data_IF_026663049140
#
_entry.id   IF_026663049140
#
_cell.length_a   1.000
_cell.length_b   1.000
_cell.length_c   1.000
_cell.angle_alpha   90.00
_cell.angle_beta   90.00
_cell.angle_gamma   90.00
#
_symmetry.space_group_name_H-M   'P 1'
#
loop_
_entity.id
_entity.type
_entity.pdbx_description
1 polymer ?
#
# COMPACT_ATOMS: atom_id res chain seq x y z
N UNK A 1 21.39 -2.83 -14.31
CA UNK A 1 20.58 -1.84 -14.26
C UNK A 1 19.00 -2.08 -13.91
N UNK A 2 19.05 -2.33 -12.11
CA UNK A 2 17.59 -2.10 -11.73
C UNK A 2 16.82 -0.52 -11.24
N UNK A 3 16.11 -0.60 -12.69
CA UNK A 3 15.49 0.65 -12.52
C UNK A 3 14.74 0.65 -11.32
N UNK A 4 15.02 1.90 -11.07
CA UNK A 4 14.62 2.76 -9.66
C UNK A 4 12.95 2.82 -9.74
N UNK A 5 12.36 2.38 -9.38
CA UNK A 5 10.86 2.46 -9.53
C UNK A 5 11.17 3.89 -8.57
N UNK A 6 10.28 5.30 -9.12
CA UNK A 6 10.08 6.50 -8.72
C UNK A 6 8.95 5.98 -7.99
N UNK A 7 9.34 5.93 -6.45
CA UNK A 7 8.75 6.01 -5.36
C UNK A 7 7.42 7.14 -5.77
N UNK A 8 6.52 7.04 -5.76
CA UNK A 8 5.88 8.47 -5.24
C UNK A 8 6.44 9.89 -4.58
N UNK A 9 6.19 10.74 -4.73
CA UNK A 9 6.51 11.88 -4.18
C UNK A 9 6.07 11.40 -2.51
N UNK A 10 7.30 11.40 -1.25
CA UNK A 10 6.86 10.96 -0.39
C UNK A 10 6.23 12.30 0.74
N UNK A 11 5.97 13.09 -0.23
CA UNK A 11 5.43 14.59 0.24
C UNK A 11 4.52 15.41 -0.96
N UNK A 12 3.10 14.54 -0.60
CA UNK A 12 1.64 15.44 -0.77
C UNK A 12 1.88 16.60 -0.09
N UNK A 13 1.39 17.79 -0.54
CA UNK A 13 1.08 19.06 0.26
C UNK A 13 0.23 18.92 1.34
N UNK A 14 0.37 17.66 2.06
CA UNK A 14 -0.37 17.70 3.13
C UNK A 14 -0.16 18.80 4.31
N UNK A 15 -1.39 19.52 4.34
CA UNK A 15 -1.55 20.84 4.94
C UNK A 15 -1.47 20.20 6.47
N UNK A 16 -1.76 19.37 7.22
CA UNK A 16 -2.00 18.94 8.64
C UNK A 16 -0.15 18.39 8.55
N UNK A 17 0.55 17.98 8.04
CA UNK A 17 1.76 17.54 8.20
C UNK A 17 3.11 18.89 8.16
N UNK A 18 2.22 19.83 7.97
CA UNK A 18 2.69 21.26 8.12
C UNK A 18 2.91 22.04 9.21
N UNK A 19 2.19 21.48 10.18
CA UNK A 19 2.40 21.70 11.81
C UNK A 19 3.45 20.80 12.41
N UNK A 20 3.93 21.81 13.02
CA UNK A 20 5.24 20.81 14.21
C UNK A 20 4.53 19.64 15.15
N UNK A 21 5.12 18.89 15.75
CA UNK A 21 4.86 17.93 16.02
C UNK A 21 4.30 18.61 17.81
N UNK A 22 4.95 19.10 18.34
CA UNK A 22 4.89 20.13 19.44
C UNK A 22 3.09 20.72 19.53
N UNK A 23 2.64 21.19 18.37
CA UNK A 23 1.70 21.75 18.15
C UNK A 23 0.37 20.50 18.38
N UNK A 24 1.05 19.39 17.30
CA UNK A 24 0.19 18.12 17.45
C UNK A 24 -0.26 17.26 19.04
N UNK A 25 0.59 17.82 19.45
CA UNK A 25 1.00 17.43 21.09
C UNK A 25 -0.12 18.17 21.63
N UNK A 26 0.02 19.51 21.57
CA UNK A 26 -0.60 20.52 22.25
C UNK A 26 -1.96 20.43 21.88
N UNK A 27 -2.65 20.06 20.76
CA UNK A 27 -4.03 19.48 20.34
C UNK A 27 -4.59 18.39 21.16
N UNK A 28 -3.55 17.17 21.24
CA UNK A 28 -4.34 16.32 21.68
C UNK A 28 -4.26 16.43 23.26
N UNK A 29 -3.26 17.18 23.87
CA UNK A 29 -3.50 17.67 25.58
C UNK A 29 -5.24 17.96 25.94
N UNK A 30 -5.09 19.01 24.80
CA UNK A 30 -6.59 20.03 24.88
C UNK A 30 -7.69 19.01 24.92
N UNK A 31 -7.75 17.91 24.11
CA UNK A 31 -8.77 17.06 23.79
C UNK A 31 -9.01 16.36 25.13
N UNK A 32 -7.63 15.48 25.41
CA UNK A 32 -7.76 14.19 26.79
C UNK A 32 -8.09 15.38 28.32
N UNK A 33 -7.50 16.69 28.67
CA UNK A 33 -7.87 17.69 29.22
C UNK A 33 -8.89 18.17 29.42
N UNK A 34 -9.64 18.52 27.93
CA UNK A 34 -10.63 19.77 28.02
C UNK A 34 -10.43 20.83 28.51
N UNK A 35 -8.89 21.43 28.90
CA UNK A 35 -8.70 22.47 29.28
C UNK A 35 -7.20 23.09 29.07
N UNK A 36 -6.93 24.15 28.44
CA UNK A 36 -6.14 24.78 27.67
C UNK A 36 -5.18 24.96 28.45
N UNK A 37 -5.28 25.28 30.04
CA UNK A 37 -4.41 25.30 31.11
C UNK A 37 -3.80 24.28 31.52
N UNK A 38 -4.19 23.13 31.54
CA UNK A 38 -3.73 21.67 32.41
C UNK A 38 -2.91 21.06 31.20
N UNK A 39 -3.68 21.81 29.56
CA UNK A 39 -2.89 20.94 28.27
C UNK A 39 -1.39 21.95 28.10
N UNK A 40 -1.55 22.90 28.99
CA UNK A 40 -0.29 24.16 28.67
C UNK A 40 0.48 23.07 29.58
N UNK A 41 0.08 22.79 30.84
CA UNK A 41 1.25 22.41 32.05
C UNK A 41 1.43 21.05 31.61
N UNK A 42 0.86 20.02 31.07
CA UNK A 42 1.14 18.63 30.26
C UNK A 42 2.40 18.82 29.16
N UNK A 43 1.84 19.72 28.03
CA UNK A 43 3.27 20.01 27.29
C UNK A 43 4.53 21.11 27.44
N UNK A 44 4.31 21.88 28.63
CA UNK A 44 5.54 22.28 29.43
C UNK A 44 5.80 23.57 28.39
N UNK A 45 4.91 24.29 28.35
CA UNK A 45 4.60 25.52 27.08
C UNK A 45 3.39 26.02 28.01
N UNK A 46 3.18 27.53 27.38
CA UNK A 46 2.46 28.50 27.81
C UNK A 46 1.20 28.48 27.52
N UNK A 47 0.04 28.65 28.25
CA UNK A 47 -1.20 28.76 27.28
C UNK A 47 -1.48 29.69 26.30
N UNK A 48 -0.66 30.57 25.75
CA UNK A 48 -0.70 31.69 24.52
C UNK A 48 -0.25 30.56 23.12
N UNK A 49 0.63 29.70 24.30
CA UNK A 49 1.33 28.81 22.63
C UNK A 49 0.32 27.94 22.40
N UNK A 50 -0.35 27.28 23.67
CA UNK A 50 -1.47 26.34 23.09
C UNK A 50 -2.48 26.88 22.30
N UNK A 51 -3.05 28.07 22.55
CA UNK A 51 -3.83 28.55 21.76
C UNK A 51 -3.41 28.89 20.26
N UNK A 52 -2.65 29.30 20.50
CA UNK A 52 -1.99 29.99 18.72
C UNK A 52 -1.68 28.39 18.12
N UNK A 53 -1.16 27.65 18.84
CA UNK A 53 -1.28 26.64 18.34
C UNK A 53 -2.49 25.79 17.92
N UNK A 54 -3.50 25.97 18.52
CA UNK A 54 -4.92 24.91 17.86
C UNK A 54 -5.43 25.91 16.79
N UNK A 55 -5.45 27.62 16.94
CA UNK A 55 -5.70 28.78 16.27
C UNK A 55 -5.15 28.20 14.67
N UNK A 56 -4.06 28.09 14.72
CA UNK A 56 -3.12 27.87 13.67
C UNK A 56 -3.54 26.38 13.05
N UNK A 57 -3.88 25.23 13.56
CA UNK A 57 -4.68 23.94 13.26
C UNK A 57 -5.74 24.39 12.47
N UNK A 58 -6.29 25.12 12.92
CA UNK A 58 -8.15 25.33 12.67
C UNK A 58 -8.00 25.98 11.65
N UNK A 59 -7.02 27.14 11.49
CA UNK A 59 -7.18 27.81 10.38
C UNK A 59 -6.42 27.02 8.80
N UNK A 60 -5.97 26.10 9.20
CA UNK A 60 -4.88 25.25 8.24
C UNK A 60 -6.02 24.12 7.31
N UNK A 61 -6.60 23.49 8.90
CA UNK A 61 -7.63 22.52 8.35
C UNK A 61 -9.28 23.41 7.62
N UNK A 62 -9.26 24.90 7.69
CA UNK A 62 -10.52 25.67 7.36
C UNK A 62 -11.63 24.80 7.83
N UNK A 63 -11.48 24.68 9.31
CA UNK A 63 -12.82 24.19 9.94
C UNK A 63 -12.56 24.15 11.70
N UNK A 64 -13.34 24.89 12.08
CA UNK A 64 -13.59 24.65 13.99
C UNK A 64 -13.03 23.16 14.33
N UNK A 65 -12.13 22.96 15.34
CA UNK A 65 -11.87 21.52 15.72
C UNK A 65 -12.66 21.65 17.18
N UNK A 66 -12.75 22.56 18.14
CA UNK A 66 -13.38 22.66 19.37
C UNK A 66 -14.56 23.63 19.03
N UNK A 67 -15.42 23.10 20.28
CA UNK A 67 -16.16 24.02 20.77
C UNK A 67 -16.05 24.42 22.17
N UNK A 68 -16.76 25.57 22.60
CA UNK A 68 -16.00 26.04 24.03
C UNK A 68 -17.54 26.30 24.22
N UNK A 69 -17.66 26.15 25.57
CA UNK A 69 -18.92 26.45 26.74
C UNK A 69 -18.04 27.49 28.00
N UNK A 70 -18.48 28.51 28.44
CA UNK A 70 -17.74 28.96 29.79
C UNK A 70 -16.88 28.40 31.10
N UNK A 71 -17.10 26.43 30.55
CA UNK A 71 -16.45 25.63 31.43
C UNK A 71 -15.53 24.61 30.86
N UNK A 72 -15.67 24.68 29.34
CA UNK A 72 -14.43 23.54 29.11
C UNK A 72 -14.46 23.77 27.42
N UNK A 73 -13.35 23.65 26.53
CA UNK A 73 -13.09 23.27 25.85
C UNK A 73 -13.23 21.41 25.23
N UNK A 74 -14.14 21.48 24.19
CA UNK A 74 -14.43 19.93 23.89
C UNK A 74 -14.29 19.62 22.01
N UNK A 75 -13.41 18.74 21.93
CA UNK A 75 -13.40 17.89 20.51
C UNK A 75 -15.08 18.34 19.87
N UNK A 76 -15.18 19.51 18.30
CA UNK A 76 -16.54 18.44 17.85
C UNK A 76 -15.90 17.40 16.82
N UNK A 77 -16.99 17.16 15.90
CA UNK A 77 -16.76 15.88 15.07
C UNK A 77 -15.37 15.63 13.96
N UNK A 78 -14.84 17.32 13.78
CA UNK A 78 -14.08 17.63 12.77
C UNK A 78 -12.43 17.38 13.88
N UNK A 79 -13.08 17.86 14.97
CA UNK A 79 -11.82 17.20 16.08
C UNK A 79 -11.54 16.47 16.46
N UNK A 80 -12.52 15.47 16.71
CA UNK A 80 -12.62 13.83 16.93
C UNK A 80 -12.01 13.00 15.84
N UNK A 81 -12.07 13.59 14.57
CA UNK A 81 -11.47 13.21 13.25
C UNK A 81 -10.27 13.40 13.26
N UNK A 82 -9.78 14.79 13.45
CA UNK A 82 -7.86 14.87 13.53
C UNK A 82 -7.30 14.07 14.41
N UNK A 83 -8.23 14.15 15.65
CA UNK A 83 -7.50 13.39 16.94
C UNK A 83 -7.10 12.04 16.92
N UNK A 84 -8.19 11.00 16.29
CA UNK A 84 -7.89 9.45 15.63
C UNK A 84 -6.38 9.50 15.13
N UNK A 85 -6.39 10.56 14.28
CA UNK A 85 -5.32 10.21 12.76
C UNK A 85 -4.03 10.97 13.55
N UNK A 86 -3.86 11.70 14.27
CA UNK A 86 -2.81 12.47 15.53
C UNK A 86 -2.51 11.23 16.50
N UNK A 87 -3.20 10.52 17.21
CA UNK A 87 -3.16 9.53 18.14
C UNK A 87 -2.64 8.30 17.23
N UNK A 88 -2.71 8.13 15.83
CA UNK A 88 -2.07 7.02 15.13
C UNK A 88 -1.02 7.49 14.70
N UNK A 89 -0.36 8.29 14.35
CA UNK A 89 0.48 8.96 14.28
C UNK A 89 1.26 9.24 15.11
N UNK A 90 1.28 9.29 16.02
CA UNK A 90 1.94 9.24 17.41
C UNK A 90 2.13 7.50 17.96
N UNK A 91 1.15 7.27 17.83
CA UNK A 91 1.08 5.49 18.30
C UNK A 91 2.07 4.89 17.30
N UNK A 92 2.27 4.90 15.76
CA UNK A 92 3.82 4.46 15.43
C UNK A 92 4.69 5.18 15.69
N UNK A 93 5.25 6.52 15.74
CA UNK A 93 6.58 7.39 16.42
C UNK A 93 7.00 7.23 17.41
N UNK A 94 6.42 7.45 18.51
CA UNK A 94 6.45 7.37 19.80
C UNK A 94 7.22 6.34 20.48
N UNK A 95 6.90 5.04 20.61
CA UNK A 95 7.63 3.84 20.94
C UNK A 95 9.31 3.63 20.31
N UNK A 96 9.11 4.02 18.79
CA UNK A 96 10.47 4.27 18.14
C UNK A 96 11.43 5.29 18.48
N UNK A 97 10.94 6.14 18.50
CA UNK A 97 11.64 7.78 19.03
C UNK A 97 12.22 7.70 20.43
N UNK A 98 11.30 6.39 21.38
CA UNK A 98 11.44 6.55 22.79
C UNK A 98 12.90 5.39 23.00
N UNK A 99 12.50 4.47 22.15
CA UNK A 99 13.79 3.49 21.66
C UNK A 99 15.33 4.08 21.72
N UNK A 100 15.37 4.72 20.90
CA UNK A 100 15.77 6.18 20.19
C UNK A 100 16.82 6.38 21.88
N UNK A 101 15.73 7.42 22.04
CA UNK A 101 16.05 8.38 23.31
C UNK A 101 14.72 9.06 23.49
N UNK A 102 14.07 9.42 24.83
CA UNK A 102 13.17 9.49 25.21
C UNK A 102 13.02 11.14 25.34
N UNK A 103 14.17 11.74 24.82
CA UNK A 103 13.97 13.48 24.65
C UNK A 103 13.71 13.21 23.18
N UNK A 104 13.88 12.32 22.15
CA UNK A 104 13.20 12.67 20.70
C UNK A 104 11.65 12.90 20.60
N UNK A 105 10.78 12.08 21.82
CA UNK A 105 9.51 12.37 21.72
C UNK A 105 9.05 13.78 21.58
N UNK A 106 9.62 14.63 22.36
CA UNK A 106 9.54 15.92 22.69
C UNK A 106 10.31 17.03 21.42
N UNK A 107 12.07 16.47 21.12
CA UNK A 107 12.54 17.13 20.76
C UNK A 107 12.70 17.16 18.57
N UNK A 108 12.05 16.17 18.61
CA UNK A 108 11.91 15.63 17.35
C UNK A 108 11.24 16.77 16.29
N UNK A 109 11.69 16.76 14.83
CA UNK A 109 10.74 17.42 14.15
C UNK A 109 10.10 16.76 12.90
N UNK A 110 8.99 17.42 12.14
CA UNK A 110 9.41 17.03 11.08
C UNK A 110 10.30 16.82 9.75
N UNK A 111 10.62 17.93 9.63
CA UNK A 111 11.79 17.92 9.06
C UNK A 111 12.65 17.40 8.76
N UNK A 112 12.99 17.05 10.46
CA UNK A 112 14.27 15.88 10.78
C UNK A 112 13.78 14.53 10.11
N UNK A 113 12.62 14.45 10.62
CA UNK A 113 12.07 13.00 10.08
C UNK A 113 12.03 12.65 8.54
N UNK A 114 11.41 13.71 8.17
CA UNK A 114 11.64 13.84 6.15
C UNK A 114 12.93 13.89 5.90
N UNK A 115 13.47 14.29 6.51
CA UNK A 115 15.58 14.08 5.94
C UNK A 115 15.43 12.72 6.63
N UNK A 116 15.33 12.10 7.81
CA UNK A 116 16.18 10.58 7.85
C UNK A 116 15.25 9.55 6.80
N UNK A 117 13.94 9.58 6.14
CA UNK A 117 13.10 8.73 5.68
C UNK A 117 13.85 8.67 4.04
N UNK A 118 14.27 10.25 3.69
CA UNK A 118 14.91 10.02 1.89
C UNK A 118 16.09 9.56 2.47
N UNK A 119 16.78 10.08 3.26
CA UNK A 119 18.05 9.41 3.45
C UNK A 119 18.42 7.78 3.58
N UNK A 120 17.49 7.40 4.01
CA UNK A 120 17.10 5.76 4.24
C UNK A 120 17.26 5.44 2.82
N UNK A 121 15.95 6.21 2.07
CA UNK A 121 15.46 5.14 0.62
C UNK A 121 16.67 5.23 0.07
N UNK A 122 17.34 6.72 -0.17
CA UNK A 122 17.95 7.02 -1.46
C UNK A 122 19.54 6.70 -0.85
N UNK A 123 19.60 5.80 0.25
CA UNK A 123 21.10 5.77 0.69
C UNK A 123 22.51 6.54 0.06
N UNK A 124 21.79 8.04 0.21
CA UNK A 124 22.45 9.17 -0.17
C UNK A 124 21.99 10.23 0.06
N UNK A 125 22.85 11.49 1.05
CA UNK A 125 22.13 12.88 1.01
C UNK A 125 22.14 13.68 -0.01
N UNK A 126 22.77 13.08 -0.79
CA UNK A 126 22.79 14.68 -2.12
C UNK A 126 21.53 14.27 -2.84
N UNK A 127 20.99 12.85 -2.91
CA UNK A 127 20.01 11.96 -3.56
C UNK A 127 19.09 12.67 -2.58
N UNK A 128 18.74 12.70 -0.92
CA UNK A 128 18.04 12.70 -0.45
C UNK A 128 17.32 13.99 -0.66
N UNK A 129 18.40 15.66 -0.66
CA UNK A 129 18.79 16.86 -0.69
C UNK A 129 17.55 17.16 -2.02
N UNK A 130 18.16 16.44 -3.07
CA UNK A 130 16.97 16.79 -4.32
C UNK A 130 15.54 16.60 -4.15
N UNK A 131 15.60 15.29 -3.83
CA UNK A 131 13.93 14.27 -3.54
C UNK A 131 13.03 15.30 -2.37
N UNK A 132 13.86 16.30 -1.64
CA UNK A 132 13.34 16.76 -0.55
C UNK A 132 13.17 18.22 -0.80
N UNK A 133 13.89 18.96 -2.65
CA UNK A 133 13.87 20.64 -2.33
C UNK A 133 14.50 21.46 -1.23
N UNK A 134 16.28 20.88 -0.85
CA UNK A 134 16.95 21.10 0.11
C UNK A 134 18.34 20.82 -0.30
N UNK A 135 18.64 22.06 0.01
CA UNK A 135 20.56 21.75 0.39
C UNK A 135 20.91 20.47 1.11
N UNK A 136 22.25 19.96 0.94
CA UNK A 136 22.58 18.47 1.28
C UNK A 136 23.28 18.94 3.02
N UNK A 137 23.79 19.76 2.90
CA UNK A 137 24.23 20.40 4.47
C UNK A 137 22.68 20.17 5.40
N UNK A 138 21.63 20.71 4.80
CA UNK A 138 20.31 21.16 5.51
C UNK A 138 19.97 19.68 6.11
N UNK A 139 20.23 18.49 4.78
CA UNK A 139 19.59 17.16 5.60
C UNK A 139 20.53 16.91 6.03
N UNK A 140 22.20 16.86 5.86
CA UNK A 140 22.89 16.24 6.83
C UNK A 140 22.38 16.49 8.04
N UNK A 141 22.40 18.10 8.60
CA UNK A 141 22.36 19.04 9.59
C UNK A 141 21.34 18.24 10.31
N UNK A 142 20.23 17.91 9.55
CA UNK A 142 18.89 17.24 10.04
C UNK A 142 18.86 15.63 10.96
N UNK A 143 19.33 14.92 10.21
CA UNK A 143 19.91 14.04 10.60
C UNK A 143 20.82 13.92 11.69
N UNK A 144 21.84 14.52 11.78
CA UNK A 144 22.90 14.63 13.18
C UNK A 144 22.46 15.13 13.90
N UNK A 145 21.60 15.98 14.53
CA UNK A 145 20.70 16.44 15.38
C UNK A 145 19.87 15.57 15.97
N UNK A 146 19.37 13.95 15.15
CA UNK A 146 18.61 13.44 16.05
C UNK A 146 19.72 12.64 16.37
N UNK A 147 20.84 12.30 15.63
CA UNK A 147 21.85 11.30 16.30
C UNK A 147 22.72 11.65 17.41
N UNK A 148 22.59 13.25 17.51
CA UNK A 148 23.18 13.68 18.66
C UNK A 148 22.56 13.71 19.95
N UNK A 149 20.80 13.51 19.66
CA UNK A 149 19.78 13.74 20.76
C UNK A 149 19.86 11.92 21.40
N UNK A 150 20.36 10.82 19.97
CA UNK A 150 20.44 9.59 20.43
C UNK A 150 21.20 9.05 20.84
N UNK A 151 22.44 9.87 20.99
CA UNK A 151 23.94 8.91 21.09
C UNK A 151 24.32 8.28 20.38
N UNK A 152 23.82 8.00 19.29
CA UNK A 152 24.66 6.72 18.50
C UNK A 152 24.16 7.01 16.91
N UNK A 153 24.86 6.87 15.64
CA UNK A 153 24.71 6.68 14.77
C UNK A 153 23.18 6.24 14.28
N UNK A 154 22.38 6.71 12.80
CA UNK A 154 21.02 6.40 12.43
C UNK A 154 22.36 5.67 11.28
N UNK A 155 23.38 6.23 10.27
CA UNK A 155 23.51 6.04 9.20
C UNK A 155 25.11 5.67 9.31
N UNK A 156 25.71 4.24 9.04
CA UNK A 156 27.06 4.10 8.99
C UNK A 156 27.57 4.40 7.48
N UNK A 157 28.95 4.80 7.24
CA UNK A 157 29.64 4.60 5.72
C UNK A 157 30.23 3.14 5.76
N UNK A 158 29.80 2.08 4.64
CA UNK A 158 30.46 0.84 4.35
C UNK A 158 31.25 1.09 3.16
N UNK A 159 31.91 0.11 2.88
CA UNK A 159 32.80 -0.01 1.12
C UNK A 159 32.23 0.16 0.29
N UNK A 160 30.41 -0.47 0.48
CA UNK A 160 29.11 -0.49 -0.91
C UNK A 160 28.49 0.93 -0.48
N UNK A 161 28.66 1.92 0.65
CA UNK A 161 27.78 2.98 0.36
C UNK A 161 27.29 3.46 1.82
N UNK A 162 26.50 4.71 1.93
CA UNK A 162 25.40 4.75 3.56
C UNK A 162 24.76 3.81 3.58
N UNK A 163 24.42 3.03 4.57
CA UNK A 163 23.70 1.98 5.32
C UNK A 163 22.86 3.02 6.30
N UNK A 164 21.43 2.38 6.23
CA UNK A 164 20.61 2.92 7.70
C UNK A 164 21.00 1.70 8.90
N UNK A 165 21.33 2.18 9.97
CA UNK A 165 21.32 1.20 11.07
C UNK A 165 19.84 0.79 11.59
N UNK A 166 19.99 -0.72 12.26
CA UNK A 166 18.43 -1.27 12.73
C UNK A 166 17.74 -0.06 13.15
N UNK A 167 18.07 0.70 14.01
CA UNK A 167 17.09 1.75 14.73
C UNK A 167 16.85 2.84 13.89
N UNK A 168 17.57 3.20 13.06
CA UNK A 168 17.11 4.31 11.64
C UNK A 168 16.21 3.87 10.64
N UNK A 169 16.39 2.40 10.63
CA UNK A 169 15.41 1.52 9.46
C UNK A 169 13.83 1.33 10.34
N UNK A 170 14.22 1.31 11.49
CA UNK A 170 12.92 1.08 12.52
C UNK A 170 11.78 2.85 12.39
N UNK A 171 13.01 3.96 13.47
CA UNK A 171 12.61 4.95 12.79
C UNK A 171 12.05 5.44 11.95
N UNK A 172 12.86 5.01 10.47
CA UNK A 172 12.04 5.94 8.74
C UNK A 172 10.71 5.29 9.18
N UNK A 173 10.75 4.04 8.94
CA UNK A 173 9.46 3.73 9.06
C UNK A 173 8.20 3.62 9.92
N UNK A 174 8.41 4.06 11.08
CA UNK A 174 7.54 4.78 12.14
C UNK A 174 7.03 6.42 11.54
N UNK A 175 8.31 7.02 11.28
CA UNK A 175 7.99 8.19 10.69
C UNK A 175 7.08 8.19 9.63
N UNK A 176 7.73 7.43 8.60
CA UNK A 176 6.41 7.44 7.61
C UNK A 176 5.38 7.14 7.61
N UNK A 177 4.88 6.02 8.10
CA UNK A 177 3.59 5.76 8.88
C UNK A 177 2.73 6.43 9.34
N UNK A 178 3.64 7.39 10.55
CA UNK A 178 3.17 8.48 11.06
C UNK A 178 2.79 9.86 10.28
N UNK A 179 3.40 10.04 9.30
CA UNK A 179 3.10 11.46 8.00
C UNK A 179 1.80 10.60 7.65
N UNK A 180 1.78 9.45 7.14
CA UNK A 180 0.95 9.02 6.28
C UNK A 180 -0.35 9.09 7.00
N UNK A 181 -0.51 8.77 8.30
CA UNK A 181 -2.00 9.10 9.08
C UNK A 181 -1.92 10.84 9.27
N UNK A 182 -1.34 11.34 9.11
CA UNK A 182 -1.38 13.50 8.71
C UNK A 182 -1.62 13.04 7.83
N UNK A 183 -1.45 12.88 6.66
CA UNK A 183 -1.67 13.02 5.31
C UNK A 183 -3.56 12.77 5.15
N UNK A 184 -3.30 11.09 6.05
CA UNK A 184 -4.80 10.69 5.55
C UNK A 184 -5.58 11.59 6.32
N UNK A 185 -5.33 12.44 7.60
CA UNK A 185 -6.17 13.24 8.19
C UNK A 185 -6.63 14.60 7.73
N UNK A 186 -6.05 14.97 6.59
CA UNK A 186 -6.37 15.94 5.51
C UNK A 186 -7.58 15.69 4.27
N UNK A 187 -7.38 14.09 4.33
CA UNK A 187 -8.61 13.68 3.17
C UNK A 187 -9.97 13.30 4.20
N UNK A 188 -9.49 12.86 5.48
CA UNK A 188 -10.71 12.50 6.47
C UNK A 188 -11.51 14.15 6.48
N UNK A 189 -11.09 15.05 7.39
CA UNK A 189 -11.51 16.28 7.32
C UNK A 189 -12.31 17.10 5.94
N UNK A 190 -11.68 16.91 4.68
CA UNK A 190 -11.86 17.11 3.27
C UNK A 190 -13.13 16.55 3.29
N UNK A 191 -13.57 15.43 3.48
CA UNK A 191 -15.21 14.60 3.87
C UNK A 191 -15.83 15.50 4.35
N UNK A 192 -15.94 16.19 5.77
CA UNK A 192 -16.91 17.13 6.07
C UNK A 192 -17.43 18.24 5.01
N UNK A 193 -16.63 18.68 4.43
CA UNK A 193 -16.89 19.94 3.52
C UNK A 193 -17.03 19.08 1.89
N UNK A 194 -17.31 18.52 1.86
CA UNK A 194 -17.57 17.39 0.04
C UNK A 194 -16.48 17.54 -0.26
N UNK A 195 -15.50 18.12 -0.51
CA UNK A 195 -14.01 18.25 -1.11
C UNK A 195 -13.03 17.23 -1.24
N UNK A 196 -12.80 16.84 -2.14
CA UNK A 196 -12.05 15.45 -2.98
C UNK A 196 -10.45 15.80 -2.47
N UNK A 197 -10.02 15.63 -1.66
CA UNK A 197 -8.59 15.74 -1.38
C UNK A 197 -8.02 14.11 -0.89
N UNK A 198 -7.01 14.56 -1.28
CA UNK A 198 -6.36 12.86 -1.29
C UNK A 198 -6.03 11.83 -2.30
N UNK A 199 -5.80 10.40 -2.02
CA UNK A 199 -5.57 9.74 -2.97
C UNK A 199 -5.79 8.45 -2.58
N UNK A 200 -6.04 7.48 -3.98
CA UNK A 200 -6.00 6.05 -3.52
C UNK A 200 -4.71 5.27 -4.07
N UNK A 201 -3.71 4.70 -3.68
CA UNK A 201 -2.90 4.44 -3.89
C UNK A 201 -3.37 2.04 -3.81
N UNK A 202 -3.15 1.84 -5.04
CA UNK A 202 -3.79 -0.12 -4.92
C UNK A 202 -2.04 -0.49 -5.55
N UNK A 203 -2.09 -1.57 -4.81
CA UNK A 203 -1.36 -2.89 -5.44
C UNK A 203 -1.88 -3.65 -5.79
N UNK A 204 -1.73 -4.31 -7.58
CA UNK A 204 -2.47 -5.00 -8.09
C UNK A 204 -2.21 -5.91 -8.70
N UNK A 205 -1.83 -7.37 -8.54
CA UNK A 205 -1.67 -8.33 -9.43
C UNK A 205 -2.03 -8.48 -9.97
N UNK A 206 -2.15 -9.13 -11.09
CA UNK A 206 -2.70 -9.93 -12.93
C UNK A 206 -4.27 -10.04 -12.36
N UNK A 207 -4.81 -10.69 -11.74
CA UNK A 207 -5.60 -11.22 -11.85
C UNK A 207 -6.86 -9.55 -11.47
N UNK A 208 -6.27 -8.73 -10.36
CA UNK A 208 -6.81 -7.91 -9.79
C UNK A 208 -7.06 -6.93 -11.11
N UNK A 209 -6.45 -6.54 -11.90
CA UNK A 209 -6.23 -6.07 -12.96
C UNK A 209 -7.46 -6.12 -13.79
N UNK A 210 -7.29 -7.19 -13.89
CA UNK A 210 -7.95 -7.55 -15.45
C UNK A 210 -9.81 -7.64 -15.41
N UNK A 211 -9.97 -7.81 -13.87
CA UNK A 211 -11.13 -8.23 -13.35
C UNK A 211 -11.63 -6.84 -12.25
N UNK A 212 -11.17 -7.23 -11.12
CA UNK A 212 -11.16 -6.02 -9.87
C UNK A 212 -11.66 -4.64 -10.38
N UNK A 213 -10.10 -4.14 -10.93
CA UNK A 213 -10.20 -3.02 -10.64
C UNK A 213 -11.32 -2.47 -11.78
N UNK A 214 -11.12 -2.75 -13.29
CA UNK A 214 -11.98 -1.81 -13.96
C UNK A 214 -13.65 -1.74 -13.73
N UNK A 215 -13.45 -2.69 -13.16
CA UNK A 215 -15.63 -2.53 -12.67
C UNK A 215 -15.45 -1.76 -11.43
N UNK A 216 -14.74 -1.67 -10.49
CA UNK A 216 -14.63 -1.06 -9.58
C UNK A 216 -14.23 0.88 -9.21
N UNK A 217 -13.43 0.55 -10.48
CA UNK A 217 -12.93 2.47 -10.48
C UNK A 217 -14.21 2.64 -10.94
N UNK A 218 -14.62 2.12 -12.51
CA UNK A 218 -16.06 2.65 -13.18
C UNK A 218 -17.35 2.94 -12.31
N UNK A 219 -17.14 2.26 -11.18
CA UNK A 219 -18.76 2.07 -10.35
C UNK A 219 -18.18 3.75 -9.07
N UNK A 220 -16.79 3.58 -8.90
CA UNK A 220 -16.43 4.57 -8.45
C UNK A 220 -16.73 5.86 -8.59
N UNK A 221 -16.00 6.22 -9.86
CA UNK A 221 -16.15 7.78 -10.75
C UNK A 221 -17.01 7.90 -10.63
N UNK A 222 -18.57 7.40 -10.31
CA UNK A 222 -19.15 7.81 -10.45
C UNK A 222 -19.94 8.76 -9.19
N UNK A 223 -18.86 8.55 -8.24
CA UNK A 223 -19.42 9.14 -7.10
C UNK A 223 -17.85 10.18 -6.72
N UNK A 224 -17.50 9.71 -6.98
CA UNK A 224 -15.30 10.21 -6.92
C UNK A 224 -14.62 10.62 -8.03
N UNK A 225 -15.31 11.80 -9.35
CA UNK A 225 -15.08 11.63 -10.53
C UNK A 225 -13.28 11.83 -10.80
N UNK A 226 -12.83 13.00 -9.81
CA UNK A 226 -11.68 13.87 -9.42
C UNK A 226 -10.49 13.12 -8.88
N UNK A 227 -11.10 11.91 -7.94
CA UNK A 227 -10.23 11.59 -6.69
C UNK A 227 -8.92 10.74 -7.33
N UNK A 228 -7.48 11.10 -7.52
CA UNK A 228 -6.81 10.24 -8.14
C UNK A 228 -6.49 8.90 -7.70
N UNK A 229 -6.52 7.60 -8.24
CA UNK A 229 -6.46 6.83 -8.17
C UNK A 229 -4.72 5.66 -8.53
N UNK A 230 -4.11 5.29 -8.04
CA UNK A 230 -2.71 5.17 -8.65
C UNK A 230 -2.83 3.53 -8.42
N UNK A 231 -2.01 2.77 -9.39
CA UNK A 231 -2.27 1.64 -9.58
C UNK A 231 -0.90 1.34 -9.38
N UNK A 232 0.32 0.51 -8.56
CA UNK A 232 1.06 0.20 -8.19
C UNK A 232 1.31 -1.11 -8.63
N UNK A 233 2.06 -2.06 -9.63
CA UNK A 233 2.35 -3.30 -10.15
C UNK A 233 3.47 -3.58 -9.78
N UNK A 234 3.73 -4.95 -9.77
CA UNK A 234 4.93 -5.78 -9.43
C UNK A 234 4.61 -7.26 -8.66
N UNK A 235 6.21 -7.84 -8.07
CA UNK A 235 5.74 -8.94 -8.01
C UNK A 235 4.94 -8.69 -6.55
N UNK A 236 4.28 -9.68 -5.68
CA UNK A 236 3.76 -9.67 -4.39
C UNK A 236 4.81 -9.26 -3.40
N UNK A 237 6.12 -9.49 -3.41
CA UNK A 237 7.16 -9.43 -2.41
C UNK A 237 7.18 -7.66 -2.38
N UNK A 238 7.43 -7.13 -3.09
CA UNK A 238 7.74 -5.92 -3.35
C UNK A 238 6.22 -4.93 -3.11
N UNK A 239 5.09 -5.19 -3.46
CA UNK A 239 3.83 -4.92 -2.97
C UNK A 239 3.59 -4.91 -1.52
N UNK A 240 4.01 -6.53 -1.23
CA UNK A 240 3.72 -6.43 0.36
C UNK A 240 4.79 -5.40 1.11
N UNK A 241 5.50 -5.66 0.27
CA UNK A 241 6.61 -3.98 0.83
C UNK A 241 6.65 -2.77 0.93
N UNK A 242 5.83 -2.55 -0.05
CA UNK A 242 4.95 -1.41 -0.81
C UNK A 242 4.10 -1.09 1.00
N UNK A 243 3.01 -2.28 0.40
CA UNK A 243 1.96 -2.04 1.56
C UNK A 243 2.58 -1.76 3.09
N UNK A 244 3.14 -2.63 3.74
CA UNK A 244 3.76 -2.45 5.08
C UNK A 244 4.75 -0.90 5.20
N UNK A 245 5.18 -0.44 4.03
CA UNK A 245 5.48 1.07 4.14
C UNK A 245 4.95 2.26 3.87
N UNK A 246 3.55 1.90 3.81
CA UNK A 246 2.24 2.98 3.64
C UNK A 246 2.65 3.48 2.33
N UNK A 247 3.26 2.93 1.50
CA UNK A 247 3.17 3.50 -0.26
C UNK A 247 2.04 2.96 -1.01
N UNK A 248 1.83 2.36 -0.60
CA UNK A 248 0.21 1.56 -0.94
C UNK A 248 -0.62 1.26 0.02
N UNK A 249 -1.80 1.78 -0.12
CA UNK A 249 -3.09 1.53 1.02
C UNK A 249 -3.41 0.10 1.29
N UNK A 250 -3.96 -0.63 0.22
CA UNK A 250 -3.95 -1.96 0.20
C UNK A 250 -3.68 -2.68 -0.55
N UNK A 251 -3.35 -3.81 -0.79
CA UNK A 251 -3.27 -5.16 -1.88
C UNK A 251 -5.07 -5.75 -2.48
N UNK A 252 -4.60 -6.14 -3.68
CA UNK A 252 -5.51 -6.77 -4.15
C UNK A 252 -4.91 -8.19 -5.51
N UNK A 253 -5.60 -9.21 -5.04
CA UNK A 253 -4.93 -10.15 -5.68
C UNK A 253 -5.29 -11.95 -4.80
N UNK A 254 -4.84 -13.16 -5.30
CA UNK A 254 -4.62 -14.03 -4.46
C UNK A 254 -3.68 -13.90 -3.33
N UNK A 255 -4.90 -14.19 -2.15
CA UNK A 255 -4.09 -14.34 -1.04
C UNK A 255 -3.02 -15.17 -0.54
N UNK A 256 -2.41 -15.50 0.88
CA UNK A 256 -1.13 -16.42 0.92
C UNK A 256 -2.22 -17.22 2.23
N UNK A 257 -2.00 -18.17 2.64
CA UNK A 257 -2.54 -18.89 3.50
C UNK A 257 -1.11 -19.80 3.93
N UNK A 258 -0.39 -19.73 5.37
CA UNK A 258 -0.76 -18.85 5.88
C UNK A 258 -0.22 -17.33 5.41
N UNK A 259 -0.62 -16.29 6.05
CA UNK A 259 -0.21 -14.54 5.97
C UNK A 259 1.06 -15.05 6.00
N UNK A 260 1.97 -14.28 5.24
CA UNK A 260 3.89 -14.35 5.10
C UNK A 260 4.11 -13.74 6.53
N UNK A 261 3.88 -12.62 6.79
CA UNK A 261 4.03 -11.93 7.62
C UNK A 261 3.03 -11.09 8.74
N UNK A 262 2.91 -11.55 9.95
CA UNK A 262 1.99 -10.89 11.02
C UNK A 262 1.62 -9.23 11.32
N UNK A 263 2.15 -9.08 10.25
CA UNK A 263 1.85 -7.00 10.41
C UNK A 263 0.42 -6.95 9.28
N UNK A 264 -0.06 -7.77 8.47
CA UNK A 264 -1.06 -7.67 7.83
C UNK A 264 -2.31 -8.47 7.94
N UNK A 265 -3.35 -7.68 7.57
CA UNK A 265 -4.49 -8.97 7.36
C UNK A 265 -4.93 -8.80 6.03
N UNK A 266 -5.33 -10.37 6.03
CA UNK A 266 -6.17 -10.58 4.79
C UNK A 266 -7.66 -10.95 5.03
N UNK A 267 -8.55 -10.17 3.60
CA UNK A 267 -10.25 -10.89 3.84
C UNK A 267 -10.33 -11.07 2.27
N UNK A 268 -10.70 -12.26 2.41
CA UNK A 268 -11.30 -13.14 1.05
C UNK A 268 -12.69 -12.50 0.99
N UNK A 269 -12.70 -12.07 -0.37
CA UNK A 269 -13.73 -11.70 -1.37
C UNK A 269 -14.76 -12.55 -2.03
N UNK A 270 -13.88 -13.34 -2.84
CA UNK A 270 -14.42 -14.66 -3.41
C UNK A 270 -13.31 -15.89 -3.71
N UNK A 271 -13.70 -17.05 -4.16
CA UNK A 271 -12.76 -17.74 -4.84
C UNK A 271 -12.76 -18.06 -6.02
N UNK A 272 -11.25 -18.64 -6.74
CA UNK A 272 -11.42 -18.35 -8.33
C UNK A 272 -10.44 -19.22 -8.44
N UNK A 273 -10.51 -20.71 -9.52
CA UNK A 273 -9.95 -21.70 -10.13
C UNK A 273 -9.19 -21.31 -11.10
N UNK A 274 -7.80 -21.90 -11.55
CA UNK A 274 -7.11 -21.88 -12.92
C UNK A 274 -7.85 -22.83 -13.96
N UNK A 275 -7.53 -22.03 -14.77
CA UNK A 275 -7.47 -22.59 -16.61
C UNK A 275 -6.50 -23.04 -17.57
N UNK A 276 -6.15 -24.04 -17.95
CA UNK A 276 -5.59 -24.18 -19.17
C UNK A 276 -6.33 -23.57 -20.14
N UNK A 277 -5.31 -23.05 -21.06
CA UNK A 277 -6.08 -21.81 -22.19
C UNK A 277 -5.66 -22.04 -23.47
N UNK A 278 -5.70 -22.12 -24.65
CA UNK A 278 -5.34 -22.08 -26.10
C UNK A 278 -5.92 -20.96 -27.02
N UNK A 279 -4.93 -20.50 -28.18
CA UNK A 279 -5.43 -19.74 -28.98
C UNK A 279 -6.84 -20.67 -29.82
N UNK A 280 -7.57 -20.28 -30.42
CA UNK A 280 -8.55 -20.47 -31.15
C UNK A 280 -8.59 -21.39 -32.28
N UNK A 281 -7.23 -21.37 -32.64
CA UNK A 281 -6.80 -22.17 -33.90
C UNK A 281 -6.19 -24.06 -33.55
N UNK A 282 -5.53 -23.78 -32.15
CA UNK A 282 -4.80 -24.91 -31.51
C UNK A 282 -5.40 -26.14 -32.32
N UNK A 283 -4.21 -27.15 -31.93
CA UNK A 283 -4.74 -28.42 -32.40
C UNK A 283 -5.29 -29.28 -30.91
N UNK A 284 -5.31 -29.03 -30.00
CA UNK A 284 -6.46 -29.13 -28.94
C UNK A 284 -7.60 -28.29 -29.33
N UNK A 285 -8.05 -26.90 -29.94
CA UNK A 285 -8.86 -26.28 -29.70
C UNK A 285 -10.14 -27.07 -30.21
N UNK A 286 -11.41 -27.36 -29.56
CA UNK A 286 -12.44 -28.39 -29.81
C UNK A 286 -12.46 -29.66 -29.38
N UNK A 287 -11.73 -30.26 -28.87
CA UNK A 287 -11.72 -31.74 -28.44
C UNK A 287 -12.59 -31.67 -26.70
N UNK A 288 -12.75 -32.77 -26.30
CA UNK A 288 -13.55 -32.92 -25.35
C UNK A 288 -13.29 -33.53 -24.46
N UNK A 289 -12.03 -33.97 -24.52
CA UNK A 289 -11.07 -34.52 -23.26
C UNK A 289 -9.71 -34.19 -23.73
N UNK A 290 -9.09 -34.43 -22.92
CA UNK A 290 -7.62 -33.70 -23.05
C UNK A 290 -6.82 -34.72 -22.07
N UNK A 291 -5.94 -35.34 -22.17
CA UNK A 291 -5.11 -35.98 -21.54
C UNK A 291 -3.53 -35.24 -20.84
N UNK A 292 -3.03 -35.35 -19.98
CA UNK A 292 -1.72 -34.67 -19.67
C UNK A 292 -0.54 -34.90 -20.14
N UNK A 293 -0.75 -36.03 -21.12
CA UNK A 293 -0.04 -36.55 -22.18
C UNK A 293 0.35 -35.55 -23.59
N UNK A 294 -1.20 -35.28 -23.93
CA UNK A 294 -1.31 -34.11 -25.13
C UNK A 294 -0.57 -32.88 -24.73
N UNK A 295 -0.82 -32.63 -23.34
CA UNK A 295 -0.26 -31.34 -22.76
C UNK A 295 1.47 -31.21 -22.99
N UNK A 296 1.73 -32.14 -22.62
CA UNK A 296 3.33 -32.35 -22.37
C UNK A 296 4.10 -31.80 -24.08
N UNK A 297 3.47 -31.81 -24.69
CA UNK A 297 3.69 -31.84 -26.08
C UNK A 297 4.21 -30.26 -26.30
N UNK A 298 3.31 -29.82 -26.36
CA UNK A 298 3.34 -28.08 -26.40
C UNK A 298 4.37 -27.50 -25.84
N UNK A 299 4.52 -26.04 -26.18
CA UNK A 299 5.39 -24.81 -25.35
C UNK A 299 4.11 -24.51 -24.90
N UNK A 300 4.40 -23.84 -23.83
CA UNK A 300 3.54 -22.86 -22.86
C UNK A 300 3.97 -21.13 -22.10
N UNK A 301 2.86 -20.79 -21.96
CA UNK A 301 3.14 -19.76 -21.44
C UNK A 301 2.30 -19.57 -19.95
N UNK A 302 3.31 -19.26 -18.70
CA UNK A 302 3.24 -19.59 -17.52
C UNK A 302 3.41 -18.45 -17.02
N UNK A 303 2.94 -18.16 -15.05
CA UNK A 303 3.18 -17.07 -14.46
C UNK A 303 4.53 -17.69 -14.23
N UNK A 304 4.76 -16.67 -13.51
CA UNK A 304 6.40 -16.62 -12.69
C UNK A 304 6.18 -17.46 -11.74
N UNK A 305 7.66 -17.89 -11.25
CA UNK A 305 8.31 -18.59 -10.23
C UNK A 305 7.50 -17.88 -8.77
N UNK A 306 6.96 -18.92 -7.89
CA UNK A 306 6.74 -18.06 -6.50
C UNK A 306 5.41 -17.81 -6.68
N UNK A 307 4.80 -17.57 -7.57
CA UNK A 307 2.97 -17.71 -7.87
C UNK A 307 1.92 -18.33 -7.36
N UNK A 308 1.04 -18.69 -7.03
CA UNK A 308 0.04 -19.71 -6.71
C UNK A 308 -0.26 -20.06 -7.90
N UNK A 309 -0.17 -19.72 -9.12
CA UNK A 309 -0.70 -20.33 -10.29
C UNK A 309 0.38 -21.21 -10.84
N UNK A 310 1.41 -20.59 -10.45
CA UNK A 310 2.84 -21.54 -11.20
C UNK A 310 3.06 -22.71 -10.44
N UNK A 311 2.82 -22.78 -9.12
CA UNK A 311 2.50 -23.48 -8.06
C UNK A 311 1.39 -25.08 -8.66
N UNK A 312 0.66 -24.64 -8.97
CA UNK A 312 -0.88 -25.61 -9.72
C UNK A 312 -0.41 -25.61 -11.10
N UNK A 313 0.51 -24.67 -11.75
CA UNK A 313 1.13 -25.69 -13.32
C UNK A 313 1.94 -26.64 -12.56
N UNK A 314 2.75 -26.52 -11.55
CA UNK A 314 3.97 -27.82 -11.65
C UNK A 314 3.59 -28.86 -10.95
N UNK A 315 2.48 -28.52 -10.09
CA UNK A 315 1.57 -29.65 -9.63
C UNK A 315 0.48 -30.82 -10.95
N UNK A 316 0.36 -29.90 -11.52
CA UNK A 316 -0.06 -30.60 -12.90
C UNK A 316 0.51 -32.19 -13.58
N UNK A 317 2.08 -31.42 -14.00
CA UNK A 317 2.80 -32.39 -14.25
C UNK A 317 3.81 -33.19 -13.25
N UNK A 318 3.32 -32.73 -12.05
CA UNK A 318 4.03 -33.85 -10.93
C UNK A 318 4.36 -34.96 -11.09
N UNK A 319 2.96 -35.79 -11.50
CA UNK A 319 3.13 -37.36 -11.57
C UNK A 319 3.16 -37.48 -12.90
N UNK A 320 3.19 -36.63 -14.25
CA UNK A 320 3.22 -37.28 -15.68
C UNK A 320 4.31 -38.15 -16.28
N UNK A 321 4.69 -38.75 -16.90
CA UNK A 321 5.43 -39.47 -17.35
C UNK A 321 6.15 -38.46 -18.49
N UNK A 322 7.39 -38.14 -17.77
CA UNK A 322 8.10 -37.37 -18.95
C UNK A 322 8.17 -35.91 -18.30
N UNK A 323 7.85 -35.78 -17.28
CA UNK A 323 8.00 -34.39 -16.49
C UNK A 323 7.07 -33.14 -16.92
N UNK A 324 7.26 -31.88 -16.27
CA UNK A 324 7.32 -31.09 -16.57
C UNK A 324 7.17 -30.40 -18.08
N UNK A 325 6.47 -29.84 -19.19
CA UNK A 325 6.56 -29.28 -20.50
C UNK A 325 8.38 -28.54 -20.37
N UNK A 326 9.75 -28.51 -21.21
CA UNK A 326 10.55 -27.66 -21.02
C UNK A 326 10.38 -26.84 -21.49
N UNK A 327 9.64 -26.73 -22.51
CA UNK A 327 9.56 -25.45 -23.39
C UNK A 327 8.20 -24.29 -22.97
N UNK A 328 9.12 -23.18 -21.88
CA UNK A 328 8.36 -22.21 -20.86
C UNK A 328 8.69 -21.11 -21.13
N UNK A 329 7.70 -19.79 -21.50
CA UNK A 329 7.93 -18.63 -21.61
C UNK A 329 7.19 -18.36 -20.20
N UNK A 330 7.99 -17.41 -18.96
CA UNK A 330 7.19 -17.14 -17.89
C UNK A 330 6.83 -15.57 -18.21
N UNK A 331 5.66 -15.50 -17.80
CA UNK A 331 5.26 -13.64 -18.33
C UNK A 331 4.01 -13.72 -16.88
N UNK A 332 3.77 -12.47 -16.37
CA UNK A 332 2.33 -12.00 -15.73
C UNK A 332 1.68 -11.10 -16.78
N UNK A 333 2.15 -11.17 -17.92
CA UNK A 333 1.33 -10.24 -18.62
C UNK A 333 0.27 -11.31 -19.75
N UNK A 334 -1.20 -10.75 -19.24
CA UNK A 334 -1.91 -11.21 -20.17
C UNK A 334 -2.05 -11.16 -21.52
N UNK A 335 -1.71 -10.09 -21.64
CA UNK A 335 -1.87 -9.64 -23.10
C UNK A 335 -0.30 -10.37 -24.03
N UNK A 336 0.60 -10.73 -23.57
CA UNK A 336 1.54 -11.40 -24.19
C UNK A 336 0.99 -12.69 -24.25
N UNK A 337 0.42 -13.06 -23.09
CA UNK A 337 0.55 -14.69 -23.27
C UNK A 337 -1.13 -14.83 -24.75
N UNK A 338 -2.18 -13.95 -24.55
CA UNK A 338 -2.81 -13.86 -26.03
C UNK A 338 -2.03 -13.90 -27.02
N UNK A 339 -1.13 -13.14 -27.40
CA UNK A 339 -0.79 -12.41 -29.00
C UNK A 339 0.09 -14.01 -29.21
N UNK A 340 0.82 -14.52 -27.85
CA UNK A 340 1.76 -15.67 -28.06
C UNK A 340 0.54 -17.20 -28.47
N UNK A 341 -0.63 -17.52 -27.79
CA UNK A 341 -1.67 -18.43 -28.41
C UNK A 341 -2.51 -17.99 -29.73
N UNK A 342 -2.37 -17.11 -29.87
CA UNK A 342 -3.16 -16.61 -31.11
C UNK A 342 -2.04 -16.96 -32.73
N UNK A 343 -0.76 -16.51 -32.20
CA UNK A 343 0.15 -16.63 -32.94
C UNK A 343 0.92 -18.32 -33.35
N UNK A 344 0.89 -18.64 -31.92
CA UNK A 344 1.93 -19.96 -31.98
C UNK A 344 0.66 -21.60 -31.32
N UNK A 345 1.54 -22.27 -31.36
CA UNK A 345 0.83 -23.85 -30.28
C UNK A 345 1.23 -23.54 -29.35
N UNK A 346 1.55 -22.21 -28.55
CA UNK A 346 1.86 -21.98 -26.81
C UNK A 346 0.48 -22.97 -26.51
N UNK A 347 0.44 -23.48 -25.14
CA UNK A 347 -0.69 -23.21 -24.32
C UNK A 347 -0.53 -22.22 -23.21
N UNK A 348 -1.54 -21.91 -22.68
CA UNK A 348 -1.30 -21.06 -21.17
C UNK A 348 -2.50 -21.51 -19.81
N UNK A 349 -1.61 -21.04 -19.16
CA UNK A 349 -2.24 -21.61 -17.29
C UNK A 349 -2.37 -20.13 -16.66
N UNK A 350 -3.67 -19.81 -16.09
CA UNK A 350 -4.06 -18.65 -15.58
C UNK A 350 -5.79 -18.68 -14.86
N UNK A 351 -5.91 -17.59 -14.67
CA UNK A 351 -6.79 -17.69 -13.67
C UNK A 351 -8.27 -17.41 -14.31
N UNK A 352 -9.19 -18.02 -14.13
CA UNK A 352 -10.29 -18.40 -14.70
C UNK A 352 -11.21 -17.03 -15.23
N UNK A 353 -11.64 -16.08 -14.37
CA UNK A 353 -11.66 -14.76 -13.90
C UNK A 353 -10.66 -13.77 -14.96
N UNK A 354 -9.34 -14.56 -15.28
CA UNK A 354 -9.01 -13.84 -15.83
C UNK A 354 -8.95 -13.66 -17.40
N UNK A 355 -9.26 -15.12 -17.30
CA UNK A 355 -9.39 -15.58 -19.36
C UNK A 355 -10.73 -15.37 -19.59
N UNK A 356 -11.80 -15.19 -18.91
CA UNK A 356 -13.17 -15.32 -19.09
C UNK A 356 -13.50 -13.71 -20.16
N UNK A 357 -12.92 -12.44 -19.63
CA UNK A 357 -13.08 -11.68 -20.99
C UNK A 357 -12.80 -11.97 -22.36
N UNK A 358 -11.32 -12.64 -22.35
CA UNK A 358 -10.69 -12.71 -23.47
C UNK A 358 -11.27 -13.88 -23.97
N UNK A 359 -11.56 -14.95 -23.31
CA UNK A 359 -12.88 -15.99 -23.87
C UNK A 359 -14.03 -15.38 -24.63
N UNK A 360 -14.72 -14.92 -23.96
CA UNK A 360 -16.16 -13.99 -24.47
C UNK A 360 -15.74 -13.29 -25.34
N UNK A 361 -14.51 -12.96 -25.88
CA UNK A 361 -14.47 -12.00 -27.52
C UNK A 361 -13.57 -13.07 -28.43
N UNK A 362 -13.38 -14.30 -27.69
CA UNK A 362 -13.23 -15.01 -28.75
C UNK A 362 -11.73 -15.08 -28.80
N UNK A 363 -10.84 -14.64 -27.76
CA UNK A 363 -9.14 -14.38 -28.41
C UNK A 363 -8.33 -15.08 -27.91
N UNK A 364 -9.44 -16.52 -27.06
CA UNK A 364 -8.65 -17.55 -26.20
C UNK A 364 -9.54 -18.19 -26.35
N UNK A 365 -9.40 -20.02 -25.87
CA UNK A 365 -10.43 -20.86 -25.50
C UNK A 365 -9.97 -21.75 -24.40
N UNK A 366 -10.81 -21.76 -23.24
CA UNK A 366 -10.84 -22.87 -21.97
C UNK A 366 -10.22 -24.30 -22.49
N UNK A 367 -9.69 -24.91 -22.33
CA UNK A 367 -9.18 -26.62 -22.41
C UNK A 367 -10.39 -27.69 -21.36
N UNK A 368 -11.05 -28.39 -21.98
CA UNK A 368 -11.65 -29.32 -20.59
C UNK A 368 -10.96 -30.37 -20.27
N UNK A 369 -10.20 -29.58 -19.38
CA UNK A 369 -9.13 -30.53 -18.29
C UNK A 369 -9.59 -29.84 -16.70
N UNK A 370 -9.62 -30.67 -16.41
CA UNK A 370 -10.29 -30.73 -14.67
C UNK A 370 -8.66 -29.73 -13.85
N UNK A 371 -9.76 -28.82 -13.51
CA UNK A 371 -9.15 -27.73 -12.56
C UNK A 371 -9.67 -27.20 -11.53
N UNK A 372 -10.28 -28.52 -10.99
CA UNK A 372 -11.37 -28.03 -9.85
C UNK A 372 -10.65 -27.92 -8.45
N UNK A 373 -9.18 -28.72 -7.91
CA UNK A 373 -8.80 -28.41 -6.87
C UNK A 373 -7.72 -27.31 -6.67
N UNK A 374 -7.69 -26.41 -7.91
CA UNK A 374 -7.04 -24.89 -7.89
C UNK A 374 -7.73 -24.23 -7.25
N UNK A 375 -8.79 -24.09 -6.35
CA UNK A 375 -9.56 -22.81 -6.20
C UNK A 375 -8.65 -22.60 -4.91
N UNK A 376 -8.51 -21.34 -5.09
CA UNK A 376 -7.74 -20.41 -4.31
C UNK A 376 -8.54 -18.88 -3.37
N UNK A 377 -8.13 -18.25 -2.51
CA UNK A 377 -8.88 -17.29 -2.13
C UNK A 377 -8.19 -15.83 -2.84
N UNK A 378 -9.46 -15.19 -3.35
CA UNK A 378 -8.93 -13.69 -3.81
C UNK A 378 -9.63 -12.94 -2.93
N UNK A 379 -8.86 -11.63 -2.55
CA UNK A 379 -9.31 -10.88 -1.31
C UNK A 379 -8.52 -9.77 -1.74
N UNK A 380 -8.56 -9.11 -0.25
CA UNK A 380 -7.58 -7.99 0.04
C UNK A 380 -6.76 -8.19 1.29
N UNK A 381 -5.81 -7.11 1.14
CA UNK A 381 -4.28 -7.71 2.18
C UNK A 381 -4.25 -6.22 2.52
N UNK A 382 -4.43 -5.98 3.73
CA UNK A 382 -3.88 -4.64 4.46
C UNK A 382 -2.88 -4.67 5.42
N UNK A 383 -2.75 -3.73 5.81
CA UNK A 383 -1.70 -2.94 7.16
C UNK A 383 -2.61 -4.09 8.49
N UNK A 384 -2.21 -4.15 9.31
CA UNK A 384 -3.02 -4.58 10.38
C UNK A 384 -3.32 -3.12 11.18
N UNK A 385 -4.20 -3.37 11.68
CA UNK A 385 -4.98 -2.13 12.42
C UNK A 385 -5.14 -1.13 11.57
N UNK A 386 -5.18 -1.26 10.05
CA UNK A 386 -5.37 0.00 9.21
C UNK A 386 -6.78 0.65 9.16
N UNK A 387 -6.57 1.61 9.60
CA UNK A 387 -7.99 2.70 9.43
C UNK A 387 -8.32 3.45 7.60
N UNK A 388 -9.07 3.15 6.74
CA UNK A 388 -9.08 3.26 5.85
C UNK A 388 -9.95 4.70 5.43
N UNK A 389 -9.59 5.57 4.70
CA UNK A 389 -10.59 6.71 4.64
C UNK A 389 -11.67 6.56 3.70
N UNK A 390 -12.98 7.51 4.33
CA UNK A 390 -14.22 7.47 3.55
C UNK A 390 -13.83 6.89 2.31
N UNK A 391 -13.06 7.29 1.58
CA UNK A 391 -12.99 7.11 -0.15
C UNK A 391 -12.54 5.63 -0.13
N UNK A 392 -11.42 5.53 0.74
CA UNK A 392 -10.56 3.72 0.18
C UNK A 392 -11.78 3.14 0.85
N UNK A 393 -12.34 3.43 2.21
CA UNK A 393 -13.67 2.37 1.81
C UNK A 393 -14.72 2.58 1.12
N UNK A 394 -14.97 3.20 0.50
CA UNK A 394 -16.35 3.27 -0.28
C UNK A 394 -15.99 2.55 -1.60
N UNK A 395 -14.31 3.19 -1.97
CA UNK A 395 -13.63 1.81 -3.39
C UNK A 395 -13.73 0.75 -3.04
N UNK A 396 -13.56 -0.12 -1.64
CA UNK A 396 -13.18 -1.32 -1.54
C UNK A 396 -14.97 -1.91 -1.08
N UNK A 397 -15.80 -1.09 -1.18
CA UNK A 397 -17.22 -1.80 -0.57
C UNK A 397 -17.69 -1.69 -2.73
N UNK A 398 -17.13 -1.57 -3.40
CA UNK A 398 -17.51 -1.67 -5.08
C UNK A 398 -16.52 -2.16 -5.48
N UNK A 399 -16.14 -3.10 -4.67
CA UNK A 399 -15.32 -4.27 -5.15
C UNK A 399 -16.46 -5.41 -6.47
N UNK A 400 -16.18 -5.96 -7.23
CA UNK A 400 -17.44 -6.49 -7.78
C UNK A 400 -16.56 -7.97 -6.99
N UNK A 401 -17.79 -8.76 -6.52
CA UNK A 401 -17.81 -10.61 -5.76
C UNK A 401 -18.80 -11.22 -7.26
N UNK A 402 -17.76 -11.81 -7.87
CA UNK A 402 -18.27 -12.93 -9.08
C UNK A 402 -19.71 -13.47 -8.78
N UNK A 403 -20.49 -13.85 -9.70
CA UNK A 403 -21.73 -14.35 -8.70
C UNK A 403 -21.52 -15.86 -8.47
N UNK A 404 -22.01 -16.02 -7.73
CA UNK A 404 -21.75 -17.43 -7.03
C UNK A 404 -22.16 -18.62 -8.30
N UNK A 405 -21.13 -19.37 -8.40
CA UNK A 405 -21.13 -20.48 -9.79
C UNK A 405 -20.54 -21.69 -8.96
N UNK A 406 -21.75 -22.72 -8.96
CA UNK A 406 -21.23 -24.08 -8.83
C UNK A 406 -20.28 -24.14 -8.82
N UNK A 407 -19.78 -24.87 -8.26
CA UNK A 407 -18.27 -24.97 -8.63
C UNK A 407 -17.77 -26.75 -8.49
#
# INVERSE_FOLDING_TARGET
MMGAMMSPPILSESKIQQHSLRHLRAFLAVIDTGSITRAAELCFVSQPAVTQALSKIEKTAGLMLFSRTPQRIFANSAGEVLARRVERAFGYLDPALSELSPRLRVTATTSQLKALIAVRETENFTLAARQLGLSQPAVYRAVSQLEEVAARPLFERTPYGLVATRPAQALAQAARLALLELEQADADLAELTAAEIGRIVIGATPLAKSYLLPKAIASFRKFRPNLPIQIQEGPYGDLLTALRRGDVDFLLGALRDPPPIGDVEQKVLFHDTIVLVSGCSHPLAGRREIAIEDLTSFPWVVAQKGTPIRRYFDQIFSDAEGGAPKNIVETGSLILMRELLDTSEHLGCTSRLQAEAEIARGLMQALPFDMSKTSRPIGVTVRKDWLPTAAQRTFLELLPTPPERDL
#
